data_IF_764512639850
#
_entry.id   IF_764512639850
#
_cell.length_a   1.000
_cell.length_b   1.000
_cell.length_c   1.000
_cell.angle_alpha   90.00
_cell.angle_beta   90.00
_cell.angle_gamma   90.00
#
_symmetry.space_group_name_H-M   'P 1'
#
loop_
_entity.id
_entity.type
_entity.pdbx_description
1 polymer ?
#
# COMPACT_ATOMS: atom_id res chain seq x y z
N UNK A 1 -12.16 35.45 -40.89
CA UNK A 1 -11.26 35.29 -40.53
C UNK A 1 -11.29 35.47 -38.82
N UNK A 2 -11.37 34.80 -38.10
CA UNK A 2 -11.64 34.99 -36.81
C UNK A 2 -10.20 34.73 -36.51
N UNK A 3 -10.35 35.95 -35.31
CA UNK A 3 -8.54 36.05 -34.99
C UNK A 3 -8.71 35.76 -33.44
N UNK A 4 -7.82 34.20 -33.31
CA UNK A 4 -7.52 33.53 -31.88
C UNK A 4 -6.94 34.59 -30.93
N UNK A 5 -7.64 34.85 -29.36
CA UNK A 5 -6.49 35.75 -28.85
C UNK A 5 -6.06 34.47 -27.96
N UNK A 6 -4.50 34.50 -27.91
CA UNK A 6 -3.49 34.12 -27.13
C UNK A 6 -3.79 34.41 -25.56
N UNK A 7 -3.93 33.82 -24.39
CA UNK A 7 -4.30 33.90 -23.12
C UNK A 7 -2.21 34.29 -22.68
N UNK A 8 -2.45 35.42 -22.35
CA UNK A 8 -0.67 35.36 -21.92
C UNK A 8 -0.66 35.22 -20.24
N UNK A 9 -0.01 34.13 -19.86
CA UNK A 9 0.64 34.05 -18.11
C UNK A 9 1.77 34.87 -17.76
N UNK A 10 1.55 35.86 -16.95
CA UNK A 10 2.67 36.84 -16.32
C UNK A 10 3.24 35.74 -15.30
N UNK A 11 4.29 35.49 -14.95
CA UNK A 11 5.19 34.70 -14.30
C UNK A 11 5.88 35.84 -13.59
N UNK A 12 6.13 35.65 -12.09
CA UNK A 12 6.43 36.63 -11.37
C UNK A 12 7.81 37.01 -11.66
N UNK A 13 8.84 36.53 -12.43
CA UNK A 13 10.35 36.13 -12.67
C UNK A 13 10.92 36.92 -14.31
N UNK A 14 9.58 37.64 -14.22
CA UNK A 14 9.94 38.85 -15.10
C UNK A 14 10.36 38.24 -16.69
N UNK A 15 10.35 37.13 -17.35
CA UNK A 15 10.26 36.53 -18.31
C UNK A 15 8.97 36.36 -18.99
N UNK A 16 9.00 36.79 -20.67
CA UNK A 16 7.66 36.16 -21.44
C UNK A 16 8.31 34.75 -21.90
N UNK A 17 7.30 33.84 -21.48
CA UNK A 17 7.28 32.86 -22.08
C UNK A 17 5.99 32.61 -23.14
N UNK A 18 6.59 32.34 -24.20
CA UNK A 18 5.13 32.20 -25.23
C UNK A 18 5.34 30.08 -25.42
N UNK A 19 3.69 29.94 -24.65
CA UNK A 19 3.58 28.53 -24.91
C UNK A 19 2.74 28.57 -26.42
N UNK A 20 3.75 27.76 -27.35
CA UNK A 20 3.03 27.69 -28.74
C UNK A 20 2.25 26.15 -28.52
N UNK A 21 0.65 26.34 -28.63
CA UNK A 21 -0.23 25.22 -28.92
C UNK A 21 0.20 24.53 -30.27
N UNK A 22 1.15 24.02 -29.85
CA UNK A 22 1.56 22.35 -30.61
C UNK A 22 0.32 21.51 -30.49
N UNK A 23 -0.68 21.49 -30.27
CA UNK A 23 -1.45 20.30 -30.50
C UNK A 23 -1.21 19.10 -31.24
N UNK A 24 0.30 18.30 -31.23
CA UNK A 24 -0.19 17.69 -31.41
C UNK A 24 -0.20 16.50 -30.23
N UNK A 25 -1.14 16.31 -29.98
CA UNK A 25 -1.94 15.10 -29.22
C UNK A 25 -1.21 13.41 -29.12
N UNK A 26 -0.06 13.42 -28.99
CA UNK A 26 0.96 11.91 -29.08
C UNK A 26 -0.08 11.40 -28.44
N UNK A 27 -0.99 10.33 -28.75
CA UNK A 27 -1.39 9.24 -28.21
C UNK A 27 -0.15 8.68 -27.22
N UNK A 28 -0.22 8.78 -26.10
CA UNK A 28 0.25 8.32 -25.06
C UNK A 28 0.33 6.48 -25.37
N UNK A 29 1.26 6.09 -25.88
CA UNK A 29 1.56 4.68 -26.06
C UNK A 29 1.08 3.70 -24.79
N UNK A 30 -0.05 3.12 -24.75
CA UNK A 30 -0.33 2.69 -23.02
C UNK A 30 0.93 1.52 -22.80
N UNK A 31 0.82 1.56 -21.41
CA UNK A 31 1.83 0.86 -20.54
C UNK A 31 1.72 -1.15 -21.16
N UNK A 32 2.83 -1.48 -21.71
CA UNK A 32 3.31 -2.92 -22.11
C UNK A 32 3.16 -3.90 -20.69
N UNK A 33 1.76 -4.17 -20.77
CA UNK A 33 1.21 -4.79 -19.74
C UNK A 33 1.86 -6.58 -19.80
N UNK A 34 2.36 -6.95 -20.78
CA UNK A 34 2.97 -8.24 -20.90
C UNK A 34 4.54 -8.19 -20.12
N UNK A 35 4.56 -6.98 -19.84
CA UNK A 35 6.04 -6.95 -18.71
C UNK A 35 5.08 -6.21 -17.31
N UNK A 36 6.09 -6.71 -16.13
CA UNK A 36 6.28 -6.78 -14.88
C UNK A 36 5.65 -4.97 -14.80
N UNK A 37 7.08 -4.44 -15.06
CA UNK A 37 6.90 -2.84 -14.72
C UNK A 37 5.65 -2.47 -15.75
N UNK A 38 5.06 -3.01 -17.15
CA UNK A 38 4.21 -2.33 -17.01
C UNK A 38 2.81 -2.20 -16.92
N UNK A 39 3.09 -3.62 -15.93
CA UNK A 39 1.41 -3.76 -14.69
C UNK A 39 1.25 -2.99 -14.27
N UNK A 40 2.71 -2.52 -13.32
CA UNK A 40 1.84 -1.75 -12.46
C UNK A 40 2.00 0.12 -13.30
N UNK A 41 2.36 0.37 -14.20
CA UNK A 41 2.24 1.28 -15.03
C UNK A 41 0.78 1.31 -14.86
N UNK A 42 0.34 0.53 -15.76
CA UNK A 42 -1.07 0.18 -16.03
C UNK A 42 -2.46 0.25 -15.08
N UNK A 43 -1.99 0.07 -13.78
CA UNK A 43 -2.46 -0.41 -12.48
C UNK A 43 -2.42 1.48 -12.19
N UNK A 44 -1.53 2.14 -12.10
CA UNK A 44 -1.34 3.49 -12.01
C UNK A 44 -2.23 4.60 -12.81
N UNK A 45 -1.77 4.16 -14.18
CA UNK A 45 -2.98 5.28 -15.15
C UNK A 45 -4.23 4.94 -14.72
N UNK A 46 -4.90 3.26 -14.51
CA UNK A 46 -5.80 2.98 -14.14
C UNK A 46 -7.30 3.77 -13.11
N UNK A 47 -6.12 3.78 -11.98
CA UNK A 47 -6.65 3.88 -10.62
C UNK A 47 -6.94 5.96 -10.69
N UNK A 48 -5.92 6.50 -11.40
CA UNK A 48 -5.40 7.58 -11.58
C UNK A 48 -6.72 8.15 -12.18
N UNK A 49 -7.57 7.11 -13.62
CA UNK A 49 -8.76 7.74 -14.39
C UNK A 49 -9.77 7.59 -13.29
N UNK A 50 -9.97 6.73 -12.12
CA UNK A 50 -10.97 6.61 -11.22
C UNK A 50 -10.78 7.30 -10.05
N UNK A 51 -10.13 8.95 -10.00
CA UNK A 51 -10.23 9.49 -9.08
C UNK A 51 -8.79 9.10 -8.06
N UNK A 52 -8.03 8.27 -8.09
CA UNK A 52 -7.27 8.44 -6.66
C UNK A 52 -5.53 8.93 -7.13
N UNK A 53 -5.56 9.56 -5.68
CA UNK A 53 -4.34 10.06 -5.76
C UNK A 53 -3.29 9.20 -5.57
N UNK A 54 -2.64 9.12 -6.91
CA UNK A 54 -1.31 7.96 -7.11
C UNK A 54 0.02 9.09 -6.10
N UNK A 55 0.41 7.69 -5.33
CA UNK A 55 1.57 7.61 -4.23
C UNK A 55 2.63 6.96 -4.49
N UNK A 56 3.43 7.68 -4.39
CA UNK A 56 5.09 6.70 -4.19
C UNK A 56 4.73 5.82 -2.92
N UNK A 57 5.30 4.84 -3.05
CA UNK A 57 6.15 3.55 -1.87
C UNK A 57 6.15 4.17 -0.80
N UNK A 58 5.91 4.09 0.35
CA UNK A 58 6.61 3.81 1.82
C UNK A 58 8.07 3.54 1.66
N UNK A 59 8.81 4.13 2.29
CA UNK A 59 10.58 4.24 2.33
C UNK A 59 11.06 3.16 3.60
N UNK A 60 9.62 2.27 4.24
CA UNK A 60 10.01 1.98 5.34
C UNK A 60 9.75 0.30 5.09
N UNK A 61 10.28 -0.59 5.59
CA UNK A 61 9.90 -1.87 5.64
C UNK A 61 8.91 -2.27 6.51
N UNK A 62 7.36 -2.97 5.60
CA UNK A 62 6.41 -3.32 6.16
C UNK A 62 6.14 -4.77 5.46
N UNK A 63 5.13 -5.04 6.81
CA UNK A 63 4.80 -6.54 5.53
C UNK A 63 3.30 -6.36 5.04
N UNK A 64 2.57 -5.28 4.65
CA UNK A 64 1.68 -5.25 3.96
C UNK A 64 1.69 -3.91 3.13
N UNK A 65 0.77 -3.58 1.81
CA UNK A 65 0.05 -2.20 1.69
C UNK A 65 -0.23 -1.35 2.58
N UNK A 66 -1.55 -2.46 3.51
CA UNK A 66 -2.10 -1.42 4.36
C UNK A 66 -1.22 -0.57 5.73
N UNK A 67 0.07 -0.81 6.14
CA UNK A 67 1.17 -0.82 6.80
C UNK A 67 1.36 0.83 6.35
N UNK A 68 1.08 1.19 4.99
CA UNK A 68 1.30 2.79 4.72
C UNK A 68 0.29 3.49 5.16
N UNK A 69 1.00 4.67 5.83
CA UNK A 69 -0.23 6.02 6.10
C UNK A 69 -1.26 6.30 5.16
N UNK A 70 -1.78 6.58 3.71
CA UNK A 70 -2.65 6.52 3.09
C UNK A 70 -3.45 5.31 2.97
N UNK A 71 -2.75 4.29 4.04
CA UNK A 71 -3.98 3.14 4.16
C UNK A 71 -4.57 3.32 5.42
N UNK A 72 -3.62 2.64 6.37
CA UNK A 72 -3.67 2.82 7.90
C UNK A 72 -4.53 4.00 8.61
N UNK A 73 -3.51 5.29 8.67
CA UNK A 73 -3.81 6.01 9.27
C UNK A 73 -5.27 6.84 8.26
N UNK A 74 -5.60 7.03 7.29
CA UNK A 74 -6.52 7.21 6.26
C UNK A 74 -7.80 6.72 6.34
N UNK A 75 -7.81 5.61 6.92
CA UNK A 75 -8.94 4.89 7.20
C UNK A 75 -9.89 5.31 8.45
N UNK A 76 -9.35 5.85 9.18
CA UNK A 76 -9.49 6.79 10.40
C UNK A 76 -10.34 7.77 10.24
N UNK A 77 -11.29 8.19 10.54
CA UNK A 77 -11.93 9.36 10.95
C UNK A 77 -12.89 9.43 9.18
N UNK A 78 -13.48 10.61 9.37
CA UNK A 78 -14.72 10.92 8.62
C UNK A 78 -14.43 11.51 7.52
N UNK A 79 -13.13 11.35 6.92
CA UNK A 79 -12.58 11.97 5.81
C UNK A 79 -12.82 11.58 4.83
N UNK A 80 -13.11 11.79 3.11
CA UNK A 80 -13.39 11.03 2.04
C UNK A 80 -11.66 10.85 1.63
N UNK A 81 -11.31 9.62 1.00
CA UNK A 81 -9.80 9.46 0.63
C UNK A 81 -9.70 8.47 -0.01
N UNK A 82 -9.32 8.78 -1.75
CA UNK A 82 -8.98 7.84 -2.53
C UNK A 82 -7.55 7.68 -3.38
N UNK A 83 -6.76 6.37 -3.11
CA UNK A 83 -5.22 6.53 -3.39
C UNK A 83 -5.02 5.46 -3.69
N UNK A 84 -3.92 5.06 -4.44
CA UNK A 84 -3.54 3.70 -5.23
C UNK A 84 -2.06 3.96 -5.38
N UNK A 85 -1.40 2.73 -4.93
CA UNK A 85 -0.24 3.19 -4.88
C UNK A 85 0.33 1.41 -5.21
N UNK A 86 1.97 1.51 -5.65
CA UNK A 86 2.76 0.39 -5.37
C UNK A 86 3.39 0.23 -4.05
N UNK A 87 3.37 -1.36 -3.34
CA UNK A 87 4.12 -0.76 -2.04
C UNK A 87 5.24 -2.33 -1.90
N UNK A 88 6.69 -2.03 -2.35
CA UNK A 88 7.20 -3.29 -1.21
C UNK A 88 6.79 -3.21 -0.24
N UNK A 89 7.17 -5.23 -0.08
CA UNK A 89 6.47 -5.65 1.38
C UNK A 89 7.82 -6.84 1.65
N UNK A 90 7.99 -6.49 2.94
CA UNK A 90 8.66 -7.19 3.64
C UNK A 90 8.23 -8.59 4.40
N UNK A 91 8.67 -9.40 4.11
CA UNK A 91 8.14 -10.59 4.67
C UNK A 91 9.08 -11.83 5.17
N UNK A 92 9.89 -11.39 6.35
CA UNK A 92 11.24 -12.38 6.82
C UNK A 92 11.25 -13.68 6.97
N UNK A 93 10.02 -14.05 7.20
CA UNK A 93 9.67 -15.78 7.03
C UNK A 93 9.69 -16.31 6.03
N UNK A 94 9.10 -15.35 5.14
CA UNK A 94 9.04 -16.02 3.51
C UNK A 94 10.54 -16.20 2.41
N UNK A 95 11.19 -15.60 2.97
CA UNK A 95 12.47 -16.44 2.41
C UNK A 95 12.73 -17.90 2.46
N UNK A 96 13.26 -17.58 0.85
CA UNK A 96 13.35 -19.45 0.63
C UNK A 96 14.64 -19.20 -0.23
N UNK A 97 15.91 -18.39 0.16
CA UNK A 97 16.87 -18.44 -0.45
C UNK A 97 17.28 -18.37 -1.94
N UNK A 98 15.84 -17.85 -2.41
CA UNK A 98 15.59 -18.10 -4.12
C UNK A 98 15.12 -19.19 -4.92
N UNK A 99 14.90 -20.59 -3.61
CA UNK A 99 15.35 -21.76 -4.38
C UNK A 99 13.12 -22.39 -4.34
N UNK A 100 12.74 -21.24 -4.09
CA UNK A 100 11.10 -21.24 -4.20
C UNK A 100 10.90 -20.30 -5.31
N UNK A 101 10.11 -20.52 -6.28
CA UNK A 101 9.34 -20.16 -7.49
C UNK A 101 8.49 -19.31 -7.63
N UNK A 102 7.59 -19.47 -6.07
CA UNK A 102 6.50 -18.43 -5.58
C UNK A 102 6.20 -18.12 -4.28
N UNK A 103 7.27 -18.48 -3.83
CA UNK A 103 7.76 -17.74 -2.07
C UNK A 103 8.84 -16.74 -2.05
N UNK A 104 8.64 -15.28 -1.53
CA UNK A 104 9.40 -14.80 -1.54
C UNK A 104 9.25 -13.63 0.04
N UNK A 105 10.72 -13.41 0.56
CA UNK A 105 10.74 -12.50 1.54
C UNK A 105 10.37 -11.12 1.16
N UNK A 106 10.39 -11.20 -0.35
CA UNK A 106 10.57 -9.15 -0.83
C UNK A 106 9.70 -9.32 -2.01
N UNK A 107 8.60 -8.63 -2.02
CA UNK A 107 7.46 -8.71 -3.15
C UNK A 107 6.52 -7.26 -2.74
N UNK A 108 5.77 -7.07 -4.05
CA UNK A 108 4.93 -6.43 -4.30
C UNK A 108 3.61 -6.63 -4.45
N UNK A 109 3.06 -5.54 -3.52
CA UNK A 109 1.64 -5.24 -4.13
C UNK A 109 1.22 -4.05 -3.89
N UNK A 110 0.19 -4.21 -5.70
CA UNK A 110 -0.43 -2.83 -5.53
C UNK A 110 -1.58 -2.18 -4.39
N UNK A 111 -1.65 -1.40 -3.83
CA UNK A 111 -2.29 -0.85 -2.88
C UNK A 111 -3.77 -0.15 -3.68
N UNK A 112 -5.09 -0.26 -2.69
CA UNK A 112 -5.94 0.64 -3.29
C UNK A 112 -7.06 0.99 -1.91
N UNK A 113 -7.06 1.95 -1.71
CA UNK A 113 -7.93 2.57 -0.70
C UNK A 113 -8.96 3.56 -1.03
N UNK A 114 -10.32 3.31 -1.15
CA UNK A 114 -11.42 4.32 -1.39
C UNK A 114 -12.25 4.21 -0.20
N UNK A 115 -12.48 5.40 -0.08
CA UNK A 115 -13.46 5.75 1.28
C UNK A 115 -14.49 7.13 1.14
N UNK A 116 -15.29 6.82 0.83
CA UNK A 116 -15.67 5.64 1.50
C UNK A 116 -15.61 4.78 0.61
N UNK A 117 -15.64 3.72 0.52
CA UNK A 117 -16.22 2.38 -0.54
C UNK A 117 -17.42 1.99 -0.98
N UNK A 118 -17.27 2.33 -2.42
CA UNK A 118 -17.90 2.40 -3.80
C UNK A 118 -18.78 1.65 -3.20
N UNK A 119 -19.99 1.69 -3.72
CA UNK A 119 -20.91 0.45 -4.00
C UNK A 119 -20.43 -0.92 -5.27
N UNK A 120 -19.87 -0.23 -6.44
CA UNK A 120 -19.32 -0.85 -7.23
C UNK A 120 -17.59 -0.85 -7.33
N UNK A 121 -17.23 -1.06 -5.73
CA UNK A 121 -15.81 -1.64 -5.85
C UNK A 121 -15.52 -3.18 -6.84
N UNK A 122 -16.10 -3.80 -6.67
CA UNK A 122 -15.53 -5.14 -7.50
C UNK A 122 -16.04 -4.50 -8.88
N UNK A 123 -17.21 -4.22 -9.54
CA UNK A 123 -17.36 -3.79 -11.02
C UNK A 123 -15.93 -2.65 -11.20
N UNK A 124 -15.10 -2.02 -10.33
CA UNK A 124 -14.21 -1.15 -10.65
C UNK A 124 -12.55 -2.08 -10.45
N UNK A 125 -12.90 -2.40 -9.69
CA UNK A 125 -11.47 -3.63 -9.80
C UNK A 125 -11.53 -4.48 -11.13
N UNK A 126 -12.95 -5.34 -11.58
CA UNK A 126 -13.20 -6.25 -12.77
C UNK A 126 -12.88 -5.27 -14.04
N UNK A 127 -12.70 -3.95 -13.72
CA UNK A 127 -12.73 -3.05 -14.98
C UNK A 127 -10.47 -2.83 -15.30
N UNK A 128 -10.21 -3.02 -13.96
CA UNK A 128 -8.69 -3.33 -13.73
C UNK A 128 -8.41 -4.16 -14.32
N UNK A 129 -8.83 -5.25 -14.12
CA UNK A 129 -8.50 -6.51 -14.66
C UNK A 129 -8.38 -6.49 -16.18
N UNK A 130 -9.42 -5.77 -17.03
CA UNK A 130 -9.67 -5.69 -18.21
C UNK A 130 -8.66 -4.87 -19.05
N UNK A 131 -8.34 -4.31 -18.50
CA UNK A 131 -7.03 -3.32 -18.57
C UNK A 131 -5.92 -3.25 -18.68
N UNK A 132 -5.44 -4.35 -17.77
CA UNK A 132 -4.38 -5.24 -17.11
C UNK A 132 -4.34 -6.08 -19.13
N UNK A 133 -5.28 -6.54 -19.26
CA UNK A 133 -5.46 -7.27 -20.68
C UNK A 133 -6.24 -8.87 -20.42
N UNK A 134 -6.98 -9.07 -19.19
CA UNK A 134 -7.69 -10.41 -18.53
C UNK A 134 -9.27 -10.42 -18.79
N UNK A 135 -9.33 -10.90 -19.84
CA UNK A 135 -11.05 -10.86 -20.23
C UNK A 135 -11.85 -11.98 -19.20
N UNK A 136 -12.13 -11.09 -18.02
CA UNK A 136 -13.15 -11.81 -17.18
C UNK A 136 -14.05 -12.76 -17.69
N UNK A 137 -14.66 -12.85 -19.18
CA UNK A 137 -15.48 -13.39 -19.67
C UNK A 137 -15.16 -14.74 -20.21
N UNK A 138 -13.77 -14.80 -20.16
CA UNK A 138 -13.26 -16.03 -20.58
C UNK A 138 -12.49 -16.55 -19.63
N UNK A 139 -12.29 -15.80 -18.36
CA UNK A 139 -11.36 -16.47 -17.22
C UNK A 139 -12.00 -16.57 -15.57
N UNK A 140 -11.75 -18.01 -15.04
CA UNK A 140 -12.70 -17.86 -14.18
C UNK A 140 -12.34 -16.93 -12.88
N UNK A 141 -13.06 -15.95 -12.68
CA UNK A 141 -12.59 -15.01 -11.53
C UNK A 141 -13.88 -15.11 -10.25
N UNK A 142 -13.10 -16.08 -8.98
CA UNK A 142 -14.13 -16.31 -7.87
C UNK A 142 -14.32 -15.08 -6.85
N UNK A 143 -15.08 -14.36 -6.46
CA UNK A 143 -14.45 -13.76 -4.95
C UNK A 143 -15.38 -14.44 -3.66
N UNK A 144 -14.06 -15.23 -3.28
CA UNK A 144 -14.45 -16.06 -2.14
C UNK A 144 -14.01 -14.95 -0.11
N UNK A 145 -15.42 -15.51 0.11
CA UNK A 145 -15.37 -14.79 1.73
C UNK A 145 -14.14 -15.02 2.20
N UNK A 146 -13.22 -13.78 2.94
CA UNK A 146 -12.29 -14.20 3.78
C UNK A 146 -11.85 -12.80 4.60
N UNK A 147 -12.04 -13.38 5.46
CA UNK A 147 -11.88 -11.73 6.73
C UNK A 147 -10.58 -12.00 7.29
N UNK A 148 -10.22 -10.23 6.42
CA UNK A 148 -8.95 -9.80 7.21
C UNK A 148 -8.43 -9.32 8.49
N UNK A 149 -7.43 -10.14 9.05
CA UNK A 149 -6.94 -8.91 10.08
C UNK A 149 -5.14 -8.78 9.98
N UNK A 150 -5.08 -7.87 10.96
CA UNK A 150 -3.41 -7.59 11.51
C UNK A 150 -3.76 -7.45 12.62
N UNK A 151 -3.21 -8.22 13.48
CA UNK A 151 -2.77 -7.84 15.07
C UNK A 151 -1.96 -7.41 15.34
N UNK A 152 -0.85 -7.16 14.93
CA UNK A 152 -0.06 -5.54 15.32
C UNK A 152 -0.47 -4.40 14.74
N UNK A 153 -1.46 -4.21 14.14
CA UNK A 153 -2.17 -3.02 13.78
C UNK A 153 -3.37 -2.86 14.51
N UNK A 154 -4.04 -3.65 15.38
CA UNK A 154 -5.33 -3.66 15.69
C UNK A 154 -6.17 -3.60 14.56
N UNK A 155 -6.16 -3.66 13.60
CA UNK A 155 -7.08 -4.43 12.36
C UNK A 155 -7.81 -5.10 11.73
N UNK A 156 -8.86 -4.46 11.43
CA UNK A 156 -9.86 -6.10 10.73
C UNK A 156 -10.69 -5.48 9.93
N UNK A 157 -11.20 -6.03 9.01
CA UNK A 157 -12.53 -5.97 8.02
C UNK A 157 -12.79 -7.66 7.37
N UNK A 158 -14.04 -6.96 6.91
CA UNK A 158 -15.09 -8.13 6.11
C UNK A 158 -14.13 -8.22 4.85
N UNK A 159 -14.09 -9.16 4.08
CA UNK A 159 -13.50 -8.97 2.56
C UNK A 159 -13.40 -10.47 1.99
N UNK A 160 -13.12 -10.38 1.20
CA UNK A 160 -12.83 -11.50 -0.04
C UNK A 160 -11.40 -11.70 -0.43
N UNK A 161 -11.30 -13.21 -0.94
CA UNK A 161 -9.92 -13.44 -1.42
C UNK A 161 -10.43 -13.65 -3.07
N UNK A 162 -9.65 -12.73 -4.82
CA UNK A 162 -9.93 -12.75 -5.54
C UNK A 162 -9.13 -13.71 -6.17
N UNK A 163 -10.06 -14.89 -6.80
CA UNK A 163 -9.10 -16.15 -7.66
C UNK A 163 -9.67 -16.13 -8.82
N UNK A 164 -8.20 -16.28 -9.39
CA UNK A 164 -8.55 -16.21 -11.02
C UNK A 164 -7.82 -17.38 -11.51
N UNK A 165 -8.43 -18.00 -12.61
CA UNK A 165 -8.56 -19.64 -12.51
C UNK A 165 -7.57 -20.67 -11.49
N UNK A 166 -8.33 -20.43 -10.67
CA UNK A 166 -7.81 -21.58 -8.96
C UNK A 166 -6.46 -20.56 -8.69
N UNK A 167 -6.24 -19.29 -9.05
CA UNK A 167 -4.73 -18.84 -7.95
C UNK A 167 -5.37 -17.79 -7.31
N UNK A 168 -5.04 -17.47 -6.39
CA UNK A 168 -5.57 -16.45 -5.33
C UNK A 168 -4.65 -15.21 -5.48
N UNK A 169 -5.05 -14.10 -6.25
CA UNK A 169 -4.23 -13.16 -7.47
C UNK A 169 -4.68 -11.54 -6.07
N UNK A 170 -5.52 -11.44 -5.33
CA UNK A 170 -5.87 -10.34 -4.80
C UNK A 170 -6.62 -10.51 -3.73
N UNK A 171 -6.45 -9.66 -2.49
CA UNK A 171 -7.18 -9.32 -1.30
C UNK A 171 -8.22 -7.99 -1.49
N UNK A 172 -9.65 -8.60 -1.01
CA UNK A 172 -10.39 -7.12 -0.37
C UNK A 172 -10.61 -7.28 0.79
N UNK A 173 -11.01 -5.95 1.22
CA UNK A 173 -11.20 -5.32 2.64
C UNK A 173 -11.95 -4.63 2.69
N UNK A 174 -12.82 -4.40 3.68
CA UNK A 174 -13.88 -3.62 4.41
C UNK A 174 -13.90 -3.84 5.55
N UNK A 175 -12.63 -2.38 5.84
CA UNK A 175 -12.05 -2.00 7.17
C UNK A 175 -13.26 -1.45 8.34
N UNK A 176 -13.43 -2.71 9.10
CA UNK A 176 -14.40 -2.29 10.50
C UNK A 176 -13.60 -1.76 11.46
N UNK A 177 -11.90 -1.64 11.56
CA UNK A 177 -11.63 -0.96 12.53
C UNK A 177 -10.08 -1.24 12.51
N UNK A 178 -9.46 0.18 12.61
CA UNK A 178 -8.07 0.64 12.48
C UNK A 178 -7.60 0.79 13.51
N UNK A 179 -6.53 0.16 14.51
CA UNK A 179 -5.82 0.97 15.46
C UNK A 179 -6.80 1.00 17.01
N UNK A 180 -7.73 0.19 16.53
CA UNK A 180 -8.30 0.03 17.67
C UNK A 180 -10.03 0.91 17.64
N UNK A 181 -9.61 1.67 16.61
CA UNK A 181 -10.90 2.74 16.16
C UNK A 181 -11.83 1.80 15.37
N UNK A 182 -13.06 2.14 15.43
CA UNK A 182 -14.13 1.81 14.26
C UNK A 182 -13.87 2.53 13.38
N UNK A 183 -13.93 2.05 11.98
CA UNK A 183 -13.89 3.00 10.52
C UNK A 183 -15.34 3.28 9.91
N UNK A 184 -15.57 4.72 10.19
CA UNK A 184 -16.47 5.38 9.60
C UNK A 184 -16.41 6.74 8.80
N UNK A 185 -16.93 6.70 7.74
CA UNK A 185 -17.23 5.74 6.51
C UNK A 185 -16.62 5.08 5.96
N UNK A 186 -16.54 3.51 6.02
CA UNK A 186 -16.25 2.03 5.94
C UNK A 186 -15.11 2.43 4.68
N UNK A 187 -13.58 2.17 4.57
CA UNK A 187 -12.68 1.94 3.87
C UNK A 187 -12.77 0.83 2.73
N UNK A 188 -12.64 0.73 1.76
CA UNK A 188 -12.99 -0.52 0.60
C UNK A 188 -11.26 -0.66 0.19
N UNK A 189 -10.58 -1.52 0.95
CA UNK A 189 -9.33 -1.60 -0.06
C UNK A 189 -8.78 -2.86 -0.84
N UNK A 190 -8.06 -2.70 -1.59
CA UNK A 190 -7.91 -3.70 -2.50
C UNK A 190 -6.30 -3.99 -2.90
N UNK A 191 -5.72 -4.93 -2.34
CA UNK A 191 -4.45 -5.70 -2.69
C UNK A 191 -4.17 -6.66 -3.45
N UNK A 192 -3.86 -6.34 -4.87
CA UNK A 192 -3.47 -7.02 -5.82
C UNK A 192 -2.07 -7.78 -5.46
N UNK A 193 -1.55 -8.94 -6.00
CA UNK A 193 -0.30 -9.37 -6.00
C UNK A 193 0.02 -9.71 -7.05
N UNK A 194 0.95 -8.30 -6.98
CA UNK A 194 1.29 -8.33 -8.54
C UNK A 194 2.05 -9.58 -9.49
N UNK A 195 3.13 -9.64 -8.66
CA UNK A 195 3.62 -11.08 -9.15
C UNK A 195 2.63 -12.67 -9.62
N UNK A 196 1.77 -12.79 -8.93
CA UNK A 196 0.83 -13.77 -9.31
C UNK A 196 0.11 -13.49 -10.94
N UNK A 197 -0.44 -12.15 -10.41
CA UNK A 197 -0.87 -11.77 -11.80
C UNK A 197 -0.13 -11.45 -12.77
N UNK A 198 1.08 -11.00 -12.59
CA UNK A 198 2.17 -11.14 -13.67
C UNK A 198 2.50 -12.64 -14.43
N UNK A 199 2.71 -13.40 -13.46
CA UNK A 199 3.32 -15.08 -13.61
C UNK A 199 1.91 -15.50 -14.63
N UNK A 200 0.34 -15.40 -14.20
CA UNK A 200 -0.63 -15.72 -15.08
C UNK A 200 -0.61 -14.82 -16.48
N UNK A 201 -0.21 -14.35 -16.88
CA UNK A 201 -0.71 -13.24 -17.90
C UNK A 201 0.79 -13.41 -18.49
N UNK A 202 2.33 -13.54 -18.25
CA UNK A 202 3.08 -14.38 -18.72
C UNK A 202 3.17 -15.66 -19.29
N UNK A 203 2.40 -16.39 -18.01
CA UNK A 203 2.36 -18.33 -18.36
C UNK A 203 3.64 -18.80 -17.63
N UNK A 204 4.42 -17.96 -16.73
CA UNK A 204 5.55 -18.82 -16.24
C UNK A 204 5.08 -19.36 -14.92
N UNK A 205 6.29 -20.16 -14.49
CA UNK A 205 5.81 -20.90 -13.59
C UNK A 205 6.75 -20.65 -12.27
N UNK A 206 7.79 -19.57 -12.43
CA UNK A 206 8.65 -19.23 -11.91
C UNK A 206 8.58 -17.35 -11.34
N UNK A 207 8.51 -16.53 -10.41
CA UNK A 207 8.26 -15.72 -10.33
C UNK A 207 10.06 -14.64 -10.59
N UNK A 208 11.14 -15.41 -11.05
CA UNK A 208 12.35 -15.42 -11.31
C UNK A 208 12.28 -15.33 -12.73
N UNK A 209 11.45 -15.66 -13.17
CA UNK A 209 11.12 -15.96 -14.87
C UNK A 209 10.36 -14.87 -15.48
N UNK A 210 9.80 -14.12 -14.77
CA UNK A 210 8.70 -12.80 -14.96
C UNK A 210 9.93 -11.98 -16.00
N UNK A 211 9.17 -11.37 -17.38
CA UNK A 211 9.89 -10.11 -17.76
C UNK A 211 9.15 -9.24 -17.43
N UNK A 212 10.44 -8.83 -16.64
CA UNK A 212 10.19 -7.20 -15.75
C UNK A 212 10.33 -5.82 -16.57
N UNK A 213 11.10 -5.98 -17.95
CA UNK A 213 11.21 -5.28 -18.78
C UNK A 213 11.61 -5.16 -19.95
N UNK A 214 11.71 -5.12 -21.27
CA UNK A 214 12.22 -5.11 -22.69
C UNK A 214 13.06 -3.90 -22.88
N UNK A 215 13.97 -3.64 -22.88
CA UNK A 215 14.66 -2.76 -23.38
C UNK A 215 15.01 -1.97 -24.63
N UNK A 216 15.29 -0.46 -25.02
CA UNK A 216 15.14 -0.60 -26.66
C UNK A 216 15.60 -1.43 -28.01
N UNK A 217 16.52 -2.08 -27.29
CA UNK A 217 17.58 -3.12 -27.87
C UNK A 217 16.83 -4.28 -28.11
N UNK A 218 15.57 -4.64 -27.32
CA UNK A 218 15.11 -6.16 -27.37
C UNK A 218 15.76 -7.01 -26.32
N UNK A 219 16.93 -6.69 -25.49
CA UNK A 219 17.22 -7.56 -24.26
C UNK A 219 16.15 -7.32 -22.97
N UNK A 220 16.03 -8.36 -22.56
CA UNK A 220 15.19 -8.70 -21.46
C UNK A 220 15.55 -8.69 -20.08
N UNK A 221 15.34 -8.12 -19.54
CA UNK A 221 15.65 -8.05 -17.81
C UNK A 221 14.25 -8.74 -16.97
N UNK A 222 14.83 -9.86 -16.59
CA UNK A 222 13.80 -10.73 -15.86
C UNK A 222 13.55 -10.37 -13.95
N UNK A 223 12.60 -10.35 -13.80
CA UNK A 223 12.71 -10.31 -11.91
C UNK A 223 13.86 -10.96 -11.44
N UNK A 224 14.26 -12.31 -11.44
CA UNK A 224 15.62 -13.06 -11.14
C UNK A 224 16.99 -11.91 -11.43
N UNK A 225 16.62 -11.22 -12.06
CA UNK A 225 18.13 -10.16 -13.01
C UNK A 225 17.75 -9.06 -11.74
N UNK A 226 16.85 -8.59 -10.93
CA UNK A 226 16.52 -7.80 -10.35
C UNK A 226 16.58 -8.61 -8.52
N UNK A 227 15.75 -9.24 -8.37
CA UNK A 227 15.96 -9.77 -7.37
C UNK A 227 16.56 -11.24 -6.62
N UNK A 228 16.70 -11.79 -7.59
CA UNK A 228 17.46 -13.18 -6.86
C UNK A 228 18.60 -13.08 -6.13
N UNK A 229 19.25 -12.70 -6.04
CA UNK A 229 20.35 -12.15 -5.25
C UNK A 229 20.05 -11.83 -3.86
N UNK A 230 19.40 -10.47 -4.15
CA UNK A 230 18.56 -10.19 -2.85
C UNK A 230 17.52 -11.04 -2.36
N UNK A 231 17.17 -12.15 -2.76
CA UNK A 231 16.55 -12.93 -1.90
C UNK A 231 17.10 -14.16 -1.53
N UNK A 232 18.47 -14.24 -1.81
CA UNK A 232 19.83 -15.11 -1.07
C UNK A 232 20.45 -14.53 -0.23
N UNK A 233 20.29 -13.51 -0.31
CA UNK A 233 21.14 -12.52 0.70
C UNK A 233 20.23 -12.18 2.31
N UNK A 234 19.18 -11.65 1.54
CA UNK A 234 18.45 -11.17 2.87
C UNK A 234 17.68 -12.61 3.65
N UNK A 235 17.28 -13.50 2.86
CA UNK A 235 17.16 -15.01 3.74
C UNK A 235 18.41 -15.20 4.41
N UNK A 236 19.60 -15.14 4.21
CA UNK A 236 20.61 -15.53 5.22
C UNK A 236 20.53 -14.48 6.01
N UNK A 237 20.70 -13.41 5.75
CA UNK A 237 20.54 -12.32 6.79
C UNK A 237 19.12 -12.49 7.65
N UNK A 238 17.86 -12.94 7.23
CA UNK A 238 16.83 -13.21 7.75
C UNK A 238 16.79 -14.44 9.05
N UNK A 239 17.11 -15.14 8.22
CA UNK A 239 17.21 -16.92 9.49
C UNK A 239 18.55 -17.34 10.10
N UNK A 240 19.93 -16.85 9.27
CA UNK A 240 21.13 -17.09 10.01
C UNK A 240 22.15 -15.69 10.47
N UNK A 241 22.28 -14.75 10.07
CA UNK A 241 23.11 -13.70 10.40
C UNK A 241 22.67 -12.72 11.52
N UNK A 242 21.41 -12.23 11.24
CA UNK A 242 20.76 -11.32 12.02
C UNK A 242 20.76 -11.19 13.49
N UNK A 243 21.50 -10.20 13.83
CA UNK A 243 22.31 -10.32 15.26
C UNK A 243 20.82 -10.25 16.49
N UNK A 244 21.07 -10.84 16.88
CA UNK A 244 19.56 -11.55 18.10
C UNK A 244 19.39 -10.44 19.05
N UNK A 245 20.90 -9.62 19.74
CA UNK A 245 21.05 -8.71 20.61
C UNK A 245 20.49 -7.28 20.30
N UNK A 246 21.33 -6.82 19.18
CA UNK A 246 20.82 -5.59 18.19
C UNK A 246 19.35 -5.35 17.77
N UNK A 247 18.54 -6.48 17.82
CA UNK A 247 17.67 -6.77 17.16
C UNK A 247 16.19 -6.51 18.16
N UNK A 248 16.87 -6.83 19.30
CA UNK A 248 16.17 -7.08 20.73
C UNK A 248 16.04 -5.25 20.73
N UNK A 249 17.63 -4.98 21.39
CA UNK A 249 17.66 -3.46 21.87
C UNK A 249 16.87 -2.24 20.67
N UNK A 250 17.35 -2.66 19.43
CA UNK A 250 16.28 -1.45 18.62
C UNK A 250 14.83 -1.63 18.57
N UNK A 251 14.67 -2.74 18.89
CA UNK A 251 12.88 -2.85 19.15
C UNK A 251 12.80 -1.87 20.65
N UNK A 252 13.06 -1.92 21.68
CA UNK A 252 13.05 -1.67 22.61
C UNK A 252 13.49 0.11 22.49
N UNK A 253 14.54 0.18 21.80
CA UNK A 253 14.16 1.78 21.59
C UNK A 253 13.77 2.37 20.42
N UNK A 254 12.83 1.93 19.62
CA UNK A 254 11.56 2.26 18.79
C UNK A 254 10.48 2.26 18.99
N UNK A 255 10.33 1.33 20.18
CA UNK A 255 9.25 1.59 21.22
C UNK A 255 9.23 2.85 21.86
N UNK A 256 10.23 2.79 22.87
CA UNK A 256 10.63 4.37 23.85
C UNK A 256 10.62 5.64 23.34
N UNK A 257 11.66 5.49 21.75
CA UNK A 257 11.33 6.74 21.08
C UNK A 257 9.71 7.12 20.31
N UNK A 258 8.85 6.43 20.30
CA UNK A 258 7.69 6.10 19.62
C UNK A 258 6.59 6.97 20.83
N UNK A 259 6.78 5.96 22.20
CA UNK A 259 6.43 6.96 23.32
C UNK A 259 6.60 7.90 23.64
N UNK A 260 7.97 8.52 23.20
CA UNK A 260 8.07 10.13 23.53
C UNK A 260 7.39 11.09 22.64
N UNK A 261 7.38 10.54 20.90
CA UNK A 261 7.18 11.30 20.60
C UNK A 261 5.90 11.33 20.53
N UNK A 262 5.12 10.04 21.02
CA UNK A 262 3.75 10.40 21.75
C UNK A 262 3.04 11.60 22.35
N UNK A 263 4.08 11.13 23.49
CA UNK A 263 4.18 12.42 24.42
C UNK A 263 4.04 13.90 23.93
N UNK A 264 4.49 14.18 22.77
CA UNK A 264 4.91 15.70 22.48
C UNK A 264 3.91 15.55 21.10
N UNK A 265 3.04 14.92 21.23
CA UNK A 265 1.60 14.95 20.05
C UNK A 265 2.21 14.96 18.33
N UNK A 266 3.52 13.90 18.18
CA UNK A 266 3.96 14.07 17.06
C UNK A 266 3.29 12.70 16.68
N UNK A 267 2.20 12.20 16.18
CA UNK A 267 1.92 10.57 15.60
C UNK A 267 2.78 10.28 14.64
N UNK A 268 2.26 11.28 13.54
CA UNK A 268 3.04 10.60 12.21
C UNK A 268 4.84 9.79 12.73
N UNK A 269 5.78 10.94 13.05
CA UNK A 269 6.57 10.18 13.28
C UNK A 269 7.29 8.80 14.29
N UNK A 270 6.16 9.48 15.21
CA UNK A 270 5.97 8.06 16.09
C UNK A 270 5.32 6.87 15.64
N UNK A 271 4.56 7.16 14.29
CA UNK A 271 4.44 5.70 13.32
C UNK A 271 5.45 5.02 12.81
N UNK A 272 6.34 6.10 12.19
CA UNK A 272 7.18 5.38 11.60
C UNK A 272 8.39 4.61 12.47
N UNK A 273 8.49 5.02 13.74
CA UNK A 273 8.96 4.30 14.74
C UNK A 273 8.32 2.39 14.95
N UNK A 274 6.87 2.90 15.17
CA UNK A 274 6.16 1.41 15.37
C UNK A 274 6.26 0.84 14.22
N UNK A 275 6.55 0.79 12.91
CA UNK A 275 6.90 -0.07 11.89
C UNK A 275 8.35 -0.47 11.45
N UNK A 276 9.30 0.51 12.18
CA UNK A 276 10.93 0.09 12.51
C UNK A 276 10.79 -1.47 13.55
N UNK A 277 10.08 -1.08 14.48
CA UNK A 277 9.64 -1.73 15.91
C UNK A 277 8.67 -3.10 15.45
N UNK A 278 8.07 -3.19 14.38
CA UNK A 278 7.26 -3.96 13.81
C UNK A 278 8.45 -5.00 13.13
N UNK A 279 9.04 -4.04 12.21
CA UNK A 279 10.38 -5.47 11.42
C UNK A 279 11.09 -5.36 12.03
N UNK A 280 11.99 -4.92 13.37
CA UNK A 280 12.82 -5.89 14.18
C UNK A 280 12.18 -7.22 14.44
N UNK A 281 10.62 -6.83 15.43
CA UNK A 281 9.78 -8.28 15.84
C UNK A 281 9.89 -9.02 14.73
N UNK A 282 9.23 -9.01 13.21
CA UNK A 282 9.32 -10.05 11.87
C UNK A 282 10.95 -10.89 12.04
N UNK A 283 12.16 -9.81 11.95
CA UNK A 283 13.03 -10.87 12.11
C UNK A 283 13.77 -11.48 13.40
N UNK A 284 13.08 -10.61 14.47
CA UNK A 284 13.01 -12.04 15.61
C UNK A 284 12.48 -13.46 15.77
N UNK A 285 11.44 -12.87 14.87
CA UNK A 285 10.33 -13.98 14.81
C UNK A 285 11.09 -15.19 13.82
N UNK A 286 11.42 -14.66 12.76
CA UNK A 286 12.51 -15.52 11.57
C UNK A 286 13.50 -15.70 11.94
N UNK A 287 14.23 -15.37 13.00
CA UNK A 287 15.29 -15.73 13.54
C UNK A 287 15.36 -17.13 14.66
N UNK A 288 13.58 -17.35 15.00
CA UNK A 288 13.47 -17.84 15.59
C UNK A 288 14.29 -17.67 17.27
N UNK A 289 14.06 -16.32 17.45
CA UNK A 289 14.95 -15.86 18.83
C UNK A 289 13.94 -15.92 19.74
N UNK A 290 12.90 -15.34 19.63
CA UNK A 290 11.80 -15.60 20.62
C UNK A 290 10.56 -16.99 20.53
N UNK A 291 10.25 -17.26 21.93
CA UNK A 291 9.16 -18.29 21.82
C UNK A 291 7.55 -17.59 21.40
N UNK A 292 6.81 -18.81 21.05
CA UNK A 292 5.68 -18.60 20.95
C UNK A 292 4.89 -17.32 21.72
N UNK A 293 5.05 -18.11 23.16
CA UNK A 293 4.68 -16.89 24.23
C UNK A 293 5.26 -15.55 23.83
N UNK A 294 6.34 -15.23 23.95
CA UNK A 294 6.83 -14.29 23.73
C UNK A 294 6.59 -12.89 22.63
N UNK A 295 6.06 -14.07 21.58
CA UNK A 295 5.98 -13.39 20.19
C UNK A 295 4.29 -12.96 20.45
N UNK A 296 3.76 -13.41 21.25
CA UNK A 296 2.28 -12.80 21.52
C UNK A 296 2.50 -11.15 22.45
N UNK A 297 4.02 -11.11 23.45
CA UNK A 297 3.76 -9.96 23.83
C UNK A 297 4.30 -9.10 22.87
N UNK A 298 5.42 -9.51 21.95
CA UNK A 298 5.85 -8.24 21.16
C UNK A 298 4.33 -7.99 20.34
N UNK A 299 3.66 -8.71 19.64
CA UNK A 299 2.49 -8.18 19.36
C UNK A 299 1.58 -7.34 19.58
N UNK A 300 1.47 -7.41 21.06
CA UNK A 300 0.96 -6.76 22.18
C UNK A 300 1.50 -5.58 22.05
N UNK A 301 2.55 -5.41 22.27
CA UNK A 301 3.65 -4.31 22.03
C UNK A 301 3.57 -3.08 21.23
N UNK A 302 3.82 -3.54 19.80
CA UNK A 302 3.06 -3.00 18.45
C UNK A 302 1.77 -2.46 18.16
N UNK A 303 0.72 -3.12 18.72
CA UNK A 303 -0.62 -3.13 18.53
C UNK A 303 -1.01 -1.56 19.84
N UNK A 304 -0.74 -2.01 20.90
CA UNK A 304 -0.66 -0.95 21.84
C UNK A 304 0.41 0.45 21.28
N UNK A 305 1.53 1.03 20.56
CA UNK A 305 1.71 1.78 20.09
C UNK A 305 0.88 1.94 18.63
N UNK A 306 0.74 0.98 18.34
CA UNK A 306 -0.43 1.73 17.02
C UNK A 306 -1.67 1.56 17.40
N UNK A 307 -2.31 1.60 18.14
CA UNK A 307 -3.56 2.03 18.75
C UNK A 307 -3.22 3.66 19.45
N UNK A 308 -2.77 3.83 20.01
CA UNK A 308 -1.88 5.17 20.39
C UNK A 308 -1.68 6.32 19.43
N UNK A 309 -1.10 5.85 18.52
CA UNK A 309 -0.87 6.27 17.23
C UNK A 309 -2.11 6.81 16.49
N UNK A 310 -2.48 6.02 16.87
CA UNK A 310 -4.10 6.10 15.69
C UNK A 310 -5.54 7.46 16.40
N UNK A 311 -5.43 7.11 17.43
CA UNK A 311 -6.00 7.73 19.19
C UNK A 311 -5.70 9.47 18.36
N UNK A 312 -4.31 9.30 18.14
CA UNK A 312 -3.27 10.83 18.54
C UNK A 312 -3.50 11.35 17.01
N UNK A 313 -3.69 10.90 15.91
CA UNK A 313 -3.62 11.30 14.80
C UNK A 313 -5.39 11.76 14.37
N UNK A 314 -6.02 10.27 14.88
CA UNK A 314 -7.49 11.11 15.07
C UNK A 314 -7.90 12.78 15.76
N UNK A 315 -7.53 12.62 16.76
CA UNK A 315 -7.50 13.45 17.37
C UNK A 315 -7.02 14.96 16.39
N UNK A 316 -5.59 14.54 16.18
CA UNK A 316 -5.55 15.94 15.43
C UNK A 316 -5.70 15.86 14.35
N UNK A 317 -6.73 15.18 13.58
CA UNK A 317 -7.60 15.31 12.20
C UNK A 317 -8.93 16.29 12.75
N UNK A 318 -9.11 16.13 13.94
CA UNK A 318 -10.08 16.30 14.63
C UNK A 318 -9.98 18.03 15.00
N UNK A 319 -8.48 18.59 15.60
CA UNK A 319 -8.28 19.83 15.82
C UNK A 319 -8.22 20.55 14.72
N UNK A 320 -8.18 20.33 13.55
CA UNK A 320 -7.93 20.72 12.23
C UNK A 320 -9.28 20.70 11.42
N UNK A 321 -10.44 20.23 12.21
CA UNK A 321 -11.70 20.05 11.64
C UNK A 321 -11.84 19.21 10.49
N UNK A 322 -11.02 17.86 10.51
CA UNK A 322 -11.01 17.09 9.20
C UNK A 322 -11.82 17.68 7.63
N UNK A 323 -10.49 18.73 7.53
CA UNK A 323 -10.43 19.64 6.28
C UNK A 323 -10.70 18.63 5.14
N UNK A 324 -10.71 17.37 4.64
CA UNK A 324 -10.79 16.31 3.77
C UNK A 324 -12.47 15.66 4.03
N UNK A 325 -13.06 15.99 5.10
CA UNK A 325 -14.47 15.69 5.31
C UNK A 325 -15.33 16.57 4.38
N UNK A 326 -16.87 15.93 3.67
CA UNK A 326 -17.89 16.34 3.29
C UNK A 326 -18.26 17.65 4.06
N UNK A 327 -18.42 18.78 3.33
CA UNK A 327 -18.63 20.62 4.06
C UNK A 327 -19.63 20.20 5.35
N UNK A 328 -20.69 19.27 4.68
CA UNK A 328 -22.50 19.40 5.40
C UNK A 328 -21.20 18.04 7.27
N UNK A 329 -20.97 17.30 7.13
CA UNK A 329 -20.69 16.35 8.12
C UNK A 329 -19.41 17.38 8.92
N UNK A 330 -18.57 18.01 8.15
CA UNK A 330 -17.97 18.55 8.40
C UNK A 330 -18.39 20.20 9.63
N UNK A 331 -19.41 20.54 9.17
CA UNK A 331 -20.22 21.29 10.20
C UNK A 331 -20.70 20.82 11.67
N UNK A 332 -21.51 19.55 11.63
CA UNK A 332 -22.18 19.33 11.98
C UNK A 332 -21.23 18.81 13.46
N UNK A 333 -19.51 18.18 13.02
CA UNK A 333 -18.75 18.27 13.54
C UNK A 333 -18.12 19.33 14.77
N UNK A 334 -18.01 20.03 13.56
CA UNK A 334 -17.35 21.40 14.60
C UNK A 334 -19.15 22.00 15.35
N UNK A 335 -19.86 21.99 14.71
CA UNK A 335 -21.19 22.95 15.74
C UNK A 335 -21.41 21.71 17.13
N UNK A 336 -21.04 20.48 16.88
CA UNK A 336 -21.18 19.67 18.05
C UNK A 336 -19.94 19.79 19.02
N UNK A 337 -18.96 20.07 18.61
CA UNK A 337 -17.43 20.72 19.63
C UNK A 337 -17.43 21.62 19.96
N UNK A 338 -18.56 22.62 19.33
CA UNK A 338 -18.84 24.46 20.14
C UNK A 338 -19.75 24.06 21.46
N UNK A 339 -20.56 23.02 21.55
CA UNK A 339 -21.07 22.85 22.56
C UNK A 339 -20.95 22.33 24.00
N UNK A 340 -19.49 21.61 23.59
CA UNK A 340 -18.81 21.09 24.89
C UNK A 340 -18.16 21.85 25.35
N UNK A 341 -18.04 23.41 25.10
CA UNK A 341 -17.19 24.12 25.58
C UNK A 341 -18.19 24.91 26.19
#
# INVERSE_FOLDING_TARGET
MPVTVSAIVLSRFGGIVAVSDNKQATESKKPDVSTFQGLILALQEYWARQGCVILQPLDLEVGAGTFHPATFLRAIGPETWNAAYVQPCRRPKDGRYGENPNRLQHYYQFQVALKPSPDNIQDLYLGSLREMGIDTLVHDVRFVEDNWESPTLGAWGLGWEVWLNGMEVTQFTYFQQVGGLECFPVTGEITYGIERIAMYLQGVDSIFDLVWTVNPNGDTVTYGDVFHQNEVEQSTYNFEEADTDFLFNAFDFYEKESQRLMAKNLPLPAYELVMKASHAFNLLDARHAISVTERQRFILRVRTLSRAVAQAYYDKRKELGFPLAPEELRQQILAAAGEEK
#
